data_IF_049627609754
#
_entry.id   IF_049627609754
#
_cell.length_a   1.000
_cell.length_b   1.000
_cell.length_c   1.000
_cell.angle_alpha   90.00
_cell.angle_beta   90.00
_cell.angle_gamma   90.00
#
_symmetry.space_group_name_H-M   'P 1'
#
loop_
_entity.id
_entity.type
_entity.pdbx_description
1 polymer ?
#
# COMPACT_ATOMS: atom_id res chain seq x y z
N UNK A 1 -24.41 1.81 6.62
CA UNK A 1 -24.85 1.69 8.22
C UNK A 1 -23.92 1.47 8.83
N UNK A 2 -23.01 1.98 9.38
CA UNK A 2 -21.97 1.73 10.43
C UNK A 2 -22.39 0.79 11.45
N UNK A 3 -21.93 -0.43 11.36
CA UNK A 3 -22.03 -1.24 12.44
C UNK A 3 -20.58 -1.11 13.40
N UNK A 4 -20.71 -0.92 14.62
CA UNK A 4 -19.74 -1.04 15.82
C UNK A 4 -20.01 -2.77 16.17
N UNK A 5 -18.89 -3.68 16.18
CA UNK A 5 -18.73 -4.78 16.42
C UNK A 5 -17.88 -4.59 17.10
N UNK A 6 -17.53 -5.05 18.56
CA UNK A 6 -16.12 -5.51 18.90
C UNK A 6 -15.53 -6.49 19.03
N UNK A 7 -14.79 -6.95 18.03
CA UNK A 7 -13.79 -7.52 17.59
C UNK A 7 -12.72 -7.91 18.41
N UNK A 8 -12.10 -9.40 19.06
CA UNK A 8 -11.39 -9.63 20.16
C UNK A 8 -9.49 -10.04 19.11
N UNK A 9 -9.34 -8.76 19.43
CA UNK A 9 -7.81 -8.46 19.06
C UNK A 9 -6.79 -8.72 19.53
N UNK A 10 -6.36 -10.41 19.38
CA UNK A 10 -4.80 -10.81 19.29
C UNK A 10 -3.62 -10.05 19.45
N UNK A 11 -2.92 -9.45 20.07
CA UNK A 11 -2.01 -8.58 19.83
C UNK A 11 -1.14 -8.80 18.52
N UNK A 12 -0.79 -7.86 17.71
CA UNK A 12 0.20 -7.34 17.11
C UNK A 12 0.57 -6.25 18.42
N UNK A 13 1.94 -5.86 19.12
CA UNK A 13 2.46 -5.36 19.79
C UNK A 13 2.92 -4.52 18.84
N UNK A 14 2.07 -2.92 18.81
CA UNK A 14 2.21 -1.50 18.59
C UNK A 14 1.86 -1.49 17.09
N UNK A 15 1.57 -0.41 16.45
CA UNK A 15 1.89 0.13 15.19
C UNK A 15 3.09 1.07 15.01
N UNK A 16 4.37 -0.11 15.41
CA UNK A 16 5.49 0.86 15.80
C UNK A 16 5.66 2.72 16.00
N UNK A 17 4.56 3.19 16.78
CA UNK A 17 4.35 4.76 17.13
C UNK A 17 3.66 5.00 15.82
N UNK A 18 2.94 4.86 14.79
CA UNK A 18 2.03 5.21 13.73
C UNK A 18 1.01 5.41 14.36
N UNK A 19 0.40 6.04 15.30
CA UNK A 19 -0.66 6.13 15.99
C UNK A 19 -1.82 6.84 15.29
N UNK A 20 -2.84 6.26 14.79
CA UNK A 20 -4.42 6.57 14.07
C UNK A 20 -5.11 6.52 14.94
N UNK A 21 -5.91 8.12 15.10
CA UNK A 21 -6.68 8.07 15.70
C UNK A 21 -7.86 7.20 16.05
N UNK A 22 -8.86 6.22 16.36
CA UNK A 22 -9.99 5.13 16.63
C UNK A 22 -10.99 5.83 15.32
N UNK A 23 -10.93 7.49 15.34
CA UNK A 23 -12.54 8.00 14.89
C UNK A 23 -11.69 8.10 13.37
N UNK A 24 -10.37 7.93 13.18
CA UNK A 24 -10.00 8.15 11.94
C UNK A 24 -9.63 6.64 11.34
N UNK A 25 -9.36 5.83 11.78
CA UNK A 25 -9.29 4.33 10.78
C UNK A 25 -10.39 3.78 10.80
N UNK A 26 -10.40 3.24 9.50
CA UNK A 26 -11.70 3.05 8.60
C UNK A 26 -11.61 1.40 8.81
N UNK A 27 -12.57 1.07 9.17
CA UNK A 27 -13.53 -0.21 9.64
C UNK A 27 -13.07 -1.16 7.75
N UNK A 28 -12.63 -2.36 7.92
CA UNK A 28 -12.91 -3.36 7.33
C UNK A 28 -14.48 -3.20 7.24
N UNK A 29 -14.74 -4.32 6.22
CA UNK A 29 -15.79 -4.96 5.87
C UNK A 29 -15.26 -6.38 6.04
N UNK A 30 -14.50 -6.79 5.90
CA UNK A 30 -13.95 -8.33 6.03
C UNK A 30 -14.16 -9.05 4.49
N UNK A 31 -14.25 -7.98 3.29
CA UNK A 31 -14.01 -8.69 1.89
C UNK A 31 -12.85 -8.74 1.67
N UNK A 32 -12.29 -10.09 1.19
CA UNK A 32 -11.59 -10.61 0.72
C UNK A 32 -11.30 -11.56 -0.44
N UNK A 33 -11.11 -11.58 -1.68
CA UNK A 33 -11.31 -12.39 -2.93
C UNK A 33 -9.96 -12.92 -3.64
N UNK A 34 -8.93 -11.99 -3.14
CA UNK A 34 -7.46 -12.41 -3.62
C UNK A 34 -7.03 -13.42 -2.64
N UNK A 35 -6.51 -14.86 -3.25
CA UNK A 35 -6.32 -16.00 -3.04
C UNK A 35 -4.83 -15.50 -1.45
N UNK A 36 -5.14 -16.18 -0.70
CA UNK A 36 -3.64 -16.17 0.11
C UNK A 36 -2.95 -17.45 -0.07
N UNK A 37 -1.42 -17.51 -0.19
CA UNK A 37 -0.70 -18.36 -0.15
C UNK A 37 0.31 -18.12 0.72
N UNK A 38 0.71 -19.55 1.62
CA UNK A 38 1.95 -19.55 2.76
C UNK A 38 3.63 -19.95 2.16
N UNK A 39 4.12 -20.12 3.18
CA UNK A 39 5.23 -20.41 2.40
C UNK A 39 5.63 -22.25 1.70
N UNK A 40 4.75 -22.48 1.81
CA UNK A 40 4.37 -23.62 0.52
C UNK A 40 4.24 -23.76 -0.78
N UNK A 41 4.26 -22.89 -0.92
CA UNK A 41 4.00 -21.80 -2.91
C UNK A 41 5.79 -22.05 -3.15
N UNK A 42 5.52 -23.16 -4.02
CA UNK A 42 7.05 -22.82 -4.71
C UNK A 42 6.80 -22.33 -6.40
N UNK A 43 8.09 -21.92 -6.97
CA UNK A 43 8.20 -20.82 -7.53
C UNK A 43 7.82 -21.41 -9.11
N UNK A 44 7.79 -22.41 -9.11
CA UNK A 44 7.44 -23.31 -10.47
C UNK A 44 5.48 -22.93 -10.69
N UNK A 45 4.60 -23.21 -9.24
CA UNK A 45 3.14 -22.89 -9.00
C UNK A 45 3.23 -21.96 -9.46
N UNK A 46 4.18 -20.85 -8.78
CA UNK A 46 4.04 -19.11 -8.86
C UNK A 46 3.95 -18.40 -10.15
N UNK A 47 4.93 -19.26 -11.13
CA UNK A 47 4.71 -18.87 -12.36
C UNK A 47 3.55 -19.47 -13.33
N UNK A 48 3.13 -20.45 -13.32
CA UNK A 48 2.22 -21.22 -13.97
C UNK A 48 0.50 -20.23 -13.35
N UNK A 49 0.69 -20.12 -12.22
CA UNK A 49 -0.67 -19.97 -11.83
C UNK A 49 -1.17 -18.45 -11.43
N UNK A 50 -0.12 -18.04 -11.44
CA UNK A 50 -0.46 -16.10 -10.54
C UNK A 50 0.66 -14.93 -11.53
N UNK A 51 1.73 -15.18 -11.92
CA UNK A 51 2.84 -14.59 -12.72
C UNK A 51 2.59 -13.73 -13.45
N UNK A 52 1.68 -14.55 -14.72
CA UNK A 52 0.80 -13.88 -16.36
C UNK A 52 -0.54 -13.99 -15.88
N UNK A 53 -1.26 -14.04 -14.53
CA UNK A 53 -2.45 -14.79 -14.45
C UNK A 53 -3.41 -13.77 -13.44
N UNK A 54 -2.85 -13.65 -12.38
CA UNK A 54 -4.08 -12.89 -11.19
C UNK A 54 -3.14 -12.61 -9.97
N UNK A 55 -3.81 -11.52 -9.40
CA UNK A 55 -3.22 -11.53 -7.77
C UNK A 55 -2.75 -12.57 -6.51
N UNK A 56 -2.15 -12.18 -5.88
CA UNK A 56 -2.28 -13.26 -5.12
C UNK A 56 -1.37 -12.62 -3.86
N UNK A 57 -1.75 -13.02 -2.34
CA UNK A 57 -1.43 -12.48 -0.86
C UNK A 57 -0.02 -13.79 -0.26
N UNK A 58 1.18 -13.46 -0.46
CA UNK A 58 2.11 -14.21 0.36
C UNK A 58 2.31 -13.90 1.29
N UNK A 59 2.48 -14.83 2.38
CA UNK A 59 2.27 -14.68 3.97
C UNK A 59 3.88 -16.32 4.46
N UNK A 60 4.56 -15.47 5.28
CA UNK A 60 5.54 -16.44 5.80
C UNK A 60 6.68 -16.52 4.93
N UNK A 61 6.64 -15.81 3.99
CA UNK A 61 8.16 -16.25 2.99
C UNK A 61 9.12 -14.96 3.49
N UNK A 62 9.30 -14.17 3.62
CA UNK A 62 10.46 -13.23 4.37
C UNK A 62 10.25 -12.95 5.51
N UNK A 63 11.74 -13.26 6.04
CA UNK A 63 11.78 -12.60 7.61
C UNK A 63 12.14 -10.66 7.63
N UNK A 64 10.88 -10.39 7.74
CA UNK A 64 11.62 -8.72 7.69
C UNK A 64 11.69 -7.77 8.80
N UNK A 65 12.01 -9.18 10.05
CA UNK A 65 11.81 -8.58 11.57
C UNK A 65 12.76 -7.59 12.14
N UNK A 66 13.90 -7.26 11.02
CA UNK A 66 15.11 -6.16 11.18
C UNK A 66 14.06 -4.57 10.65
N UNK A 67 13.69 -5.10 9.60
CA UNK A 67 13.46 -3.79 8.28
C UNK A 67 12.37 -3.23 9.34
N UNK A 68 11.14 -4.03 9.85
CA UNK A 68 10.26 -3.23 10.31
C UNK A 68 10.54 -3.03 12.02
N UNK A 69 11.07 -3.36 12.55
CA UNK A 69 12.34 -2.46 13.90
C UNK A 69 12.39 -0.70 13.19
N UNK A 70 13.84 -1.21 11.81
CA UNK A 70 13.83 -0.03 11.65
C UNK A 70 12.94 0.87 10.66
N UNK A 71 11.92 0.68 10.65
CA UNK A 71 10.75 1.33 10.08
C UNK A 71 9.53 2.08 11.50
N UNK A 72 9.88 2.16 13.11
CA UNK A 72 9.45 2.35 13.54
C UNK A 72 9.59 4.08 13.21
N UNK A 73 8.26 4.95 14.07
CA UNK A 73 8.10 6.00 13.79
C UNK A 73 9.65 6.97 14.16
N UNK A 74 9.55 6.89 15.87
CA UNK A 74 10.75 6.70 16.09
C UNK A 74 12.52 6.53 15.96
N UNK A 75 12.79 5.60 14.92
CA UNK A 75 13.78 5.01 14.35
C UNK A 75 13.62 5.82 12.49
N UNK A 76 12.52 5.96 12.47
CA UNK A 76 12.36 6.72 11.00
C UNK A 76 13.24 8.33 11.12
N UNK A 77 12.22 8.64 12.41
CA UNK A 77 12.63 10.36 12.39
C UNK A 77 13.92 10.88 12.98
N UNK A 78 14.50 9.50 14.01
CA UNK A 78 16.12 9.92 14.57
C UNK A 78 17.19 9.68 13.11
N UNK A 79 16.98 9.08 11.98
CA UNK A 79 17.93 8.87 11.23
C UNK A 79 17.33 9.48 10.11
N UNK A 80 16.00 10.06 10.01
CA UNK A 80 16.02 10.31 8.55
C UNK A 80 14.89 11.77 8.61
N UNK A 81 14.61 12.52 9.97
CA UNK A 81 14.30 13.51 10.13
C UNK A 81 14.86 15.17 9.40
N UNK A 82 15.54 14.95 9.24
CA UNK A 82 16.23 16.07 8.55
C UNK A 82 16.52 15.84 7.40
N UNK A 83 16.58 14.52 6.79
CA UNK A 83 16.92 14.45 4.98
C UNK A 83 15.22 15.00 4.46
N UNK A 84 15.58 15.53 3.40
CA UNK A 84 14.52 15.70 2.34
C UNK A 84 13.42 14.63 1.56
N UNK A 85 12.58 14.73 1.30
CA UNK A 85 11.72 13.40 0.78
C UNK A 85 11.43 14.38 0.31
N UNK A 86 10.58 13.56 -0.59
CA UNK A 86 9.72 13.90 -2.11
C UNK A 86 8.35 13.29 -2.19
N UNK A 87 7.13 14.15 -1.78
CA UNK A 87 5.66 13.41 -1.56
C UNK A 87 5.66 13.98 -2.94
N UNK A 88 4.55 13.35 -3.35
CA UNK A 88 3.76 13.42 -4.44
C UNK A 88 1.89 13.39 -4.16
N UNK A 89 1.46 13.61 -5.37
CA UNK A 89 0.19 13.97 -4.94
C UNK A 89 -0.42 12.57 -5.47
N UNK A 90 -1.30 12.08 -4.33
CA UNK A 90 -2.17 11.12 -4.31
C UNK A 90 -3.17 10.53 -5.34
N UNK A 91 -3.35 11.80 -6.82
CA UNK A 91 -3.81 11.39 -7.70
C UNK A 91 -3.48 9.98 -8.93
N UNK A 92 -4.01 9.63 -10.01
CA UNK A 92 -3.81 8.83 -10.50
C UNK A 92 -2.51 8.68 -11.20
N UNK A 93 -1.77 10.16 -12.07
CA UNK A 93 -0.65 10.47 -12.28
C UNK A 93 0.33 11.11 -11.64
N UNK A 94 0.45 11.44 -10.17
CA UNK A 94 1.13 12.38 -9.19
C UNK A 94 1.93 13.61 -10.14
N UNK A 95 0.65 14.39 -10.17
CA UNK A 95 0.97 15.28 -11.09
C UNK A 95 2.23 16.53 -10.59
N UNK A 96 1.99 16.67 -9.29
CA UNK A 96 2.65 17.76 -8.29
C UNK A 96 3.40 17.18 -7.52
N UNK A 97 4.91 17.44 -7.14
CA UNK A 97 5.79 16.87 -6.26
C UNK A 97 6.29 17.77 -5.30
N UNK A 98 6.69 17.44 -3.71
CA UNK A 98 6.71 18.86 -3.16
C UNK A 98 7.84 18.10 -2.23
N UNK A 99 9.10 19.07 -2.39
CA UNK A 99 10.24 18.50 -1.24
C UNK A 99 10.04 18.94 0.17
N UNK A 100 10.44 18.35 1.17
CA UNK A 100 10.75 18.74 2.21
C UNK A 100 11.02 17.84 3.44
N UNK A 101 11.65 18.06 4.37
CA UNK A 101 12.43 17.45 5.72
C UNK A 101 11.35 16.74 5.45
N UNK A 102 11.58 15.35 6.03
CA UNK A 102 10.84 14.11 6.68
C UNK A 102 10.01 14.50 8.09
N UNK A 103 10.63 15.02 8.98
CA UNK A 103 10.21 15.59 10.04
C UNK A 103 8.98 16.29 9.73
N UNK A 104 9.00 17.32 9.03
CA UNK A 104 7.65 18.18 8.75
C UNK A 104 6.44 17.15 7.78
N UNK A 105 6.63 16.85 7.24
CA UNK A 105 5.91 15.63 6.57
C UNK A 105 5.29 15.11 7.40
N UNK A 106 6.29 14.29 8.83
CA UNK A 106 5.13 13.36 9.74
C UNK A 106 4.43 14.12 10.66
N UNK A 107 5.09 15.36 10.74
CA UNK A 107 4.74 15.84 12.23
C UNK A 107 3.80 17.54 11.83
N UNK A 108 3.02 17.66 10.49
CA UNK A 108 2.21 18.35 9.74
C UNK A 108 1.33 18.13 8.86
N UNK A 109 1.86 16.77 8.13
CA UNK A 109 1.13 16.97 6.42
C UNK A 109 0.56 14.99 6.59
N UNK A 110 1.10 14.23 7.99
CA UNK A 110 0.89 12.92 8.08
C UNK A 110 -0.55 12.75 8.83
N UNK A 111 -1.78 13.23 7.88
CA UNK A 111 -2.82 13.21 8.17
C UNK A 111 -3.83 11.84 7.84
N UNK A 112 -4.89 12.24 8.63
CA UNK A 112 -6.09 11.69 7.63
C UNK A 112 -6.42 12.21 6.49
N UNK A 113 -6.93 11.43 5.36
CA UNK A 113 -7.55 12.24 4.24
C UNK A 113 -9.26 12.97 5.02
N UNK A 114 -8.88 14.55 4.61
CA UNK A 114 -10.16 15.16 4.08
C UNK A 114 -10.95 14.70 3.09
N UNK A 115 -12.28 14.44 3.46
CA UNK A 115 -13.52 13.69 2.51
C UNK A 115 -13.55 15.29 1.27
N UNK A 116 -13.41 16.30 1.87
CA UNK A 116 -13.73 17.38 0.72
C UNK A 116 -12.16 17.88 -0.41
N UNK A 117 -11.42 16.98 0.21
CA UNK A 117 -10.02 17.22 -0.97
C UNK A 117 -9.96 16.57 -2.08
N UNK A 118 -9.36 16.41 -3.04
CA UNK A 118 -8.99 16.08 -3.75
C UNK A 118 -7.99 15.33 -3.86
N UNK A 119 -7.48 13.81 -4.79
CA UNK A 119 -6.23 13.09 -4.85
C UNK A 119 -5.10 14.07 -4.86
N UNK A 120 -5.58 15.57 -6.15
CA UNK A 120 -4.22 15.91 -6.54
C UNK A 120 -4.14 17.36 -5.46
N UNK A 121 -4.70 17.28 -3.92
CA UNK A 121 -4.44 17.96 -3.24
C UNK A 121 -3.92 17.08 -1.96
N UNK A 122 -4.10 16.03 -2.01
CA UNK A 122 -3.28 15.11 -0.91
C UNK A 122 -1.72 14.81 -1.34
N UNK A 123 -0.65 15.06 -0.22
CA UNK A 123 0.38 14.65 -0.47
C UNK A 123 0.59 13.57 0.53
N UNK A 124 1.29 12.57 -0.77
CA UNK A 124 2.05 11.48 0.99
C UNK A 124 3.47 11.39 0.13
N UNK A 125 3.95 10.03 1.29
CA UNK A 125 5.43 10.17 0.81
C UNK A 125 5.31 9.00 -0.06
N UNK A 126 5.61 8.30 -1.22
CA UNK A 126 6.01 7.43 -1.66
C UNK A 126 6.31 7.68 -3.31
N UNK A 127 7.33 6.48 -3.75
CA UNK A 127 7.94 7.00 -5.24
C UNK A 127 9.01 7.89 -5.00
N UNK A 128 10.26 7.64 -5.99
CA UNK A 128 10.92 8.82 -5.65
C UNK A 128 12.30 8.92 -4.74
N UNK A 129 11.91 7.74 -4.11
CA UNK A 129 12.81 7.47 -2.79
C UNK A 129 14.24 7.78 -2.78
N UNK A 130 15.19 9.03 -2.64
CA UNK A 130 16.48 8.72 -2.23
C UNK A 130 17.28 7.52 -2.05
N UNK A 131 17.72 7.26 -2.87
CA UNK A 131 18.11 5.32 -3.52
C UNK A 131 19.53 5.67 -2.04
N UNK A 132 20.35 7.04 -2.30
CA UNK A 132 21.58 6.73 -1.78
C UNK A 132 21.08 6.92 -0.34
N UNK A 133 20.53 8.53 0.58
CA UNK A 133 19.90 8.55 1.54
C UNK A 133 19.25 6.81 2.74
N UNK A 134 18.64 6.93 1.66
CA UNK A 134 17.51 5.67 2.30
C UNK A 134 17.77 4.47 2.06
N UNK A 135 19.17 4.28 0.89
CA UNK A 135 19.88 2.94 0.51
C UNK A 135 20.09 2.35 1.90
N UNK A 136 20.62 2.28 3.24
CA UNK A 136 21.21 1.55 4.55
C UNK A 136 19.78 1.37 4.74
N UNK A 137 18.81 1.71 4.96
CA UNK A 137 17.13 1.39 5.11
C UNK A 137 16.94 -0.02 4.20
N UNK A 138 17.09 0.44 2.76
CA UNK A 138 16.51 -0.62 1.58
C UNK A 138 17.57 -1.41 1.87
N UNK A 139 18.95 -1.54 2.38
CA UNK A 139 19.38 -3.07 2.64
C UNK A 139 19.17 -3.60 3.60
N UNK A 140 18.35 -3.45 4.25
CA UNK A 140 18.03 -4.53 5.16
C UNK A 140 16.39 -5.01 4.71
N UNK A 141 15.67 -4.35 3.37
CA UNK A 141 14.62 -5.13 3.30
C UNK A 141 14.86 -7.05 2.58
N UNK A 142 13.78 -7.80 2.98
CA UNK A 142 14.52 -9.25 1.92
C UNK A 142 12.93 -9.19 1.22
N UNK A 143 12.90 -9.19 -0.26
CA UNK A 143 11.71 -8.85 -0.72
C UNK A 143 11.28 -10.71 -1.46
N UNK A 144 10.22 -10.90 -1.46
CA UNK A 144 10.15 -12.37 -1.88
C UNK A 144 10.54 -12.96 -2.46
N UNK A 145 10.94 -14.42 -2.51
CA UNK A 145 12.22 -14.63 -3.81
C UNK A 145 11.32 -15.01 -4.91
N UNK A 146 9.99 -14.90 -5.40
CA UNK A 146 9.57 -15.13 -6.55
C UNK A 146 9.77 -13.83 -7.77
N UNK A 147 10.41 -14.15 -8.72
CA UNK A 147 11.03 -13.51 -9.89
C UNK A 147 10.46 -13.63 -11.29
N UNK A 148 10.35 -12.22 -11.60
CA UNK A 148 9.67 -12.92 -13.29
C UNK A 148 10.95 -12.85 -14.15
N UNK A 149 11.12 -13.42 -14.80
CA UNK A 149 12.04 -13.58 -15.81
C UNK A 149 12.15 -12.72 -16.22
N UNK A 150 13.16 -11.90 -16.81
CA UNK A 150 13.61 -10.58 -17.70
C UNK A 150 12.84 -9.52 -17.50
N UNK A 151 12.82 -9.26 -15.64
CA UNK A 151 12.40 -8.17 -14.76
C UNK A 151 13.55 -7.91 -13.95
N UNK A 152 14.10 -7.07 -13.38
CA UNK A 152 14.60 -6.28 -12.65
C UNK A 152 13.66 -5.68 -11.50
N UNK A 153 13.88 -5.52 -9.90
CA UNK A 153 13.53 -5.31 -8.98
C UNK A 153 13.73 -3.43 -8.92
N UNK A 154 12.49 -2.56 -8.57
CA UNK A 154 12.87 -1.53 -7.93
C UNK A 154 12.04 -0.85 -6.96
N UNK A 155 13.06 -0.93 -5.58
CA UNK A 155 11.50 -0.34 -3.92
C UNK A 155 11.05 0.73 -4.24
N UNK A 156 9.93 1.03 -4.03
CA UNK A 156 9.65 2.36 -3.38
C UNK A 156 8.43 2.12 -1.78
N UNK A 157 9.38 2.94 -0.95
CA UNK A 157 9.00 3.02 0.00
C UNK A 157 8.82 4.45 0.22
N UNK A 158 7.08 3.90 1.07
CA UNK A 158 5.70 5.28 1.73
C UNK A 158 5.73 4.93 2.77
N UNK A 159 5.07 5.78 3.53
CA UNK A 159 4.47 6.25 4.63
C UNK A 159 3.22 7.22 4.28
N UNK A 160 1.51 7.02 4.23
CA UNK A 160 0.86 7.19 4.19
C UNK A 160 -0.51 7.57 5.31
N UNK A 161 -1.14 8.82 5.89
CA UNK A 161 -2.37 8.56 6.32
C UNK A 161 -3.29 7.72 6.22
N UNK A 162 -4.00 7.55 6.84
CA UNK A 162 -5.79 6.89 6.45
C UNK A 162 -6.63 7.25 6.31
N UNK A 163 -7.22 6.51 5.19
CA UNK A 163 -8.08 7.15 3.78
C UNK A 163 -7.44 7.58 2.85
N UNK A 164 -5.84 8.13 2.82
CA UNK A 164 -4.99 8.06 1.55
C UNK A 164 -4.62 7.08 0.81
N UNK A 165 -4.08 6.99 -0.02
CA UNK A 165 -3.97 5.94 -1.62
C UNK A 165 -4.37 6.73 -2.82
N UNK A 166 -3.63 5.77 -3.70
CA UNK A 166 -3.88 5.89 -5.06
C UNK A 166 -5.37 5.59 -5.79
N UNK A 167 -5.64 6.04 -6.59
CA UNK A 167 -6.70 5.59 -7.27
C UNK A 167 -6.14 4.41 -8.38
N UNK A 168 -7.45 4.12 -9.49
CA UNK A 168 -6.96 2.92 -9.91
C UNK A 168 -6.31 3.73 -11.02
N UNK A 169 -4.55 2.92 -11.28
CA UNK A 169 -3.67 3.17 -12.17
C UNK A 169 -3.51 1.64 -12.73
N UNK A 170 -2.55 1.65 -13.64
CA UNK A 170 -2.04 0.47 -13.86
C UNK A 170 -0.27 0.30 -14.21
N UNK A 171 0.59 -0.25 -14.44
CA UNK A 171 2.01 -0.70 -14.95
C UNK A 171 2.67 -2.13 -14.78
N UNK A 172 3.88 -2.52 -15.02
CA UNK A 172 4.98 -3.38 -14.90
C UNK A 172 3.78 -3.75 -13.51
N UNK A 173 4.37 -5.53 -13.37
CA UNK A 173 4.02 -6.18 -12.08
C UNK A 173 4.71 -5.78 -10.73
N UNK A 174 4.33 -5.91 -9.85
CA UNK A 174 5.25 -5.71 -8.60
C UNK A 174 4.52 -6.44 -7.20
N UNK A 175 5.63 -6.35 -6.38
CA UNK A 175 4.88 -6.53 -5.16
C UNK A 175 4.86 -5.28 -3.56
N UNK A 176 3.96 -5.49 -3.02
CA UNK A 176 3.61 -4.81 -2.19
C UNK A 176 3.50 -5.51 -1.03
N UNK A 177 4.13 -4.80 0.18
CA UNK A 177 4.21 -5.41 1.24
C UNK A 177 3.57 -4.38 2.11
N UNK A 178 3.49 -4.89 3.59
CA UNK A 178 2.65 -3.81 4.86
C UNK A 178 3.28 -4.00 5.69
N UNK A 179 4.39 -2.87 6.47
CA UNK A 179 5.09 -3.13 7.52
C UNK A 179 4.29 -2.58 8.85
N UNK A 180 3.54 -1.46 8.82
CA UNK A 180 2.62 -0.71 9.54
C UNK A 180 1.37 -0.31 9.00
N UNK A 181 0.35 -0.47 10.15
CA UNK A 181 -0.94 -0.03 9.53
C UNK A 181 -1.65 -1.48 8.58
N UNK A 182 -2.39 -1.24 8.21
CA UNK A 182 -3.01 -1.86 6.62
C UNK A 182 -3.86 -0.84 5.81
N UNK A 183 -3.76 -1.80 4.79
CA UNK A 183 -3.93 -1.25 3.26
C UNK A 183 -5.01 -2.30 2.34
N UNK A 184 -6.09 -1.69 2.16
CA UNK A 184 -7.15 -2.36 1.34
C UNK A 184 -6.61 -1.80 -0.23
N UNK A 185 -6.29 -2.98 -1.01
CA UNK A 185 -6.33 -3.07 -2.54
C UNK A 185 -7.74 -3.68 -3.32
N UNK A 186 -8.17 -2.76 -4.40
CA UNK A 186 -9.08 -2.93 -5.24
C UNK A 186 -8.51 -3.39 -6.77
N UNK A 187 -8.70 -4.18 -7.26
CA UNK A 187 -7.91 -5.29 -8.33
C UNK A 187 -8.70 -5.36 -9.44
N UNK A 188 -8.41 -4.91 -10.74
CA UNK A 188 -9.24 -5.24 -11.90
C UNK A 188 -8.37 -5.96 -13.04
N UNK A 189 -8.93 -7.38 -13.51
CA UNK A 189 -8.02 -7.38 -14.62
C UNK A 189 -7.65 -7.00 -15.89
N UNK A 190 -7.08 -6.91 -16.57
CA UNK A 190 -6.36 -5.55 -17.72
C UNK A 190 -8.01 -5.17 -18.59
N UNK A 191 -8.77 -6.90 -19.04
CA UNK A 191 -9.53 -6.34 -19.98
C UNK A 191 -10.69 -5.50 -19.37
N UNK A 192 -10.74 -5.17 -18.49
CA UNK A 192 -12.04 -4.66 -17.16
C UNK A 192 -11.41 -3.60 -16.62
N UNK A 193 -11.60 -2.26 -17.19
CA UNK A 193 -11.35 -0.77 -17.06
C UNK A 193 -12.26 -0.92 -16.01
N UNK A 194 -11.95 -0.14 -14.62
CA UNK A 194 -12.84 0.87 -13.86
C UNK A 194 -13.15 1.76 -14.74
N UNK A 195 -14.53 2.33 -13.75
CA UNK A 195 -14.96 3.37 -13.92
C UNK A 195 -14.50 4.57 -12.13
N UNK A 196 -13.68 5.40 -12.41
CA UNK A 196 -13.15 6.69 -11.72
C UNK A 196 -12.55 7.55 -12.50
N UNK A 197 -12.63 8.81 -11.59
CA UNK A 197 -12.19 10.14 -11.78
C UNK A 197 -10.72 9.99 -11.21
N UNK A 198 -9.83 10.64 -12.86
CA UNK A 198 -8.00 10.18 -11.97
C UNK A 198 -7.68 10.69 -10.96
N UNK A 199 -8.22 12.23 -10.73
CA UNK A 199 -8.15 13.31 -9.60
C UNK A 199 -9.21 13.45 -8.18
N UNK A 200 -9.92 12.01 -8.18
CA UNK A 200 -11.01 12.01 -6.89
C UNK A 200 -10.10 11.11 -6.40
N UNK A 201 -9.71 11.24 -4.94
CA UNK A 201 -9.42 9.82 -4.09
C UNK A 201 -10.14 8.86 -4.23
N UNK A 202 -9.05 7.31 -3.90
CA UNK A 202 -9.64 6.26 -3.82
C UNK A 202 -10.75 6.44 -2.39
N UNK A 203 -10.37 7.13 -1.09
CA UNK A 203 -11.44 7.28 -0.13
C UNK A 203 -13.19 7.49 -0.68
N UNK A 204 -13.22 8.67 -1.78
CA UNK A 204 -14.36 9.23 -2.79
C UNK A 204 -14.81 8.18 -3.25
N UNK A 205 -14.13 7.45 -3.92
CA UNK A 205 -14.74 6.60 -4.73
C UNK A 205 -15.12 5.63 -4.15
N UNK A 206 -14.55 4.80 -2.92
CA UNK A 206 -14.75 3.94 -2.28
C UNK A 206 -16.20 4.17 -1.44
N UNK A 207 -16.82 5.51 -1.01
CA UNK A 207 -18.03 6.08 -0.47
C UNK A 207 -18.73 5.93 -1.20
N UNK A 208 -18.69 6.82 -2.82
CA UNK A 208 -19.60 7.22 -3.92
C UNK A 208 -19.75 6.25 -4.51
N UNK A 209 -19.06 5.38 -5.12
CA UNK A 209 -19.07 4.32 -6.42
C UNK A 209 -18.93 2.78 -5.29
N UNK A 210 -18.26 2.74 -5.13
CA UNK A 210 -18.10 1.15 -4.89
C UNK A 210 -19.15 0.71 -4.02
N UNK A 211 -20.05 1.27 -2.91
CA UNK A 211 -21.51 0.80 -2.49
C UNK A 211 -22.31 0.23 -3.58
N UNK A 212 -22.78 1.32 -4.64
CA UNK A 212 -23.59 0.82 -5.46
C UNK A 212 -22.74 -0.16 -7.10
N UNK A 213 -22.17 -0.39 -6.57
CA UNK A 213 -21.75 -1.57 -7.94
C UNK A 213 -22.37 -2.78 -7.97
N UNK A 214 -22.84 -3.11 -9.06
CA UNK A 214 -23.56 -4.54 -9.03
C UNK A 214 -22.33 -5.39 -8.81
N UNK A 215 -23.03 -6.50 -8.27
CA UNK A 215 -21.93 -7.99 -7.50
C UNK A 215 -20.80 -8.16 -8.86
N UNK A 216 -21.46 -8.28 -9.84
CA UNK A 216 -20.53 -8.64 -11.18
C UNK A 216 -19.36 -7.58 -11.67
N UNK A 217 -19.41 -6.00 -11.43
CA UNK A 217 -18.74 -5.01 -11.21
C UNK A 217 -17.51 -4.50 -10.19
N UNK A 218 -18.00 -5.38 -9.45
CA UNK A 218 -17.41 -5.23 -7.69
C UNK A 218 -15.63 -5.41 -8.08
N UNK A 219 -14.30 -5.07 -7.65
CA UNK A 219 -13.15 -5.50 -7.78
C UNK A 219 -12.77 -7.23 -7.40
N UNK A 220 -11.55 -7.44 -7.66
CA UNK A 220 -11.25 -8.04 -7.13
C UNK A 220 -10.58 -7.41 -5.37
N UNK A 221 -10.58 -7.69 -4.60
CA UNK A 221 -10.61 -7.12 -3.34
C UNK A 221 -9.81 -7.76 -1.83
N UNK A 222 -8.61 -7.01 -1.50
CA UNK A 222 -8.20 -7.90 -0.37
C UNK A 222 -7.68 -6.05 0.87
N UNK A 223 -7.62 -6.43 2.03
CA UNK A 223 -7.01 -5.57 2.96
C UNK A 223 -5.51 -6.66 3.08
N UNK A 224 -4.33 -5.98 3.05
CA UNK A 224 -3.33 -6.67 3.73
C UNK A 224 -3.18 -5.81 4.63
N UNK A 225 -2.05 -6.77 5.32
CA UNK A 225 -1.43 -6.76 7.07
C UNK A 225 -0.16 -6.80 7.26
N UNK A 226 0.59 -6.56 8.19
CA UNK A 226 1.75 -6.30 8.23
C UNK A 226 2.21 -7.78 8.44
N UNK A 227 3.34 -8.00 7.25
CA UNK A 227 4.12 -9.10 7.02
C UNK A 227 3.23 -9.73 5.88
N UNK A 228 2.28 -9.53 5.58
CA UNK A 228 1.73 -10.01 3.89
C UNK A 228 2.22 -9.12 2.74
N UNK A 229 2.62 -9.66 1.96
CA UNK A 229 3.02 -9.30 0.60
C UNK A 229 1.81 -9.75 -0.58
N UNK A 230 1.05 -8.48 -0.92
CA UNK A 230 0.65 -8.26 -1.98
C UNK A 230 1.26 -8.89 -3.44
N UNK A 231 1.10 -9.68 -4.49
CA UNK A 231 1.67 -9.44 -5.94
C UNK A 231 0.26 -9.38 -6.74
N UNK A 232 0.53 -8.27 -7.87
CA UNK A 232 0.25 -7.86 -8.37
C UNK A 232 0.65 -8.48 -10.04
N UNK A 233 -0.15 -9.27 -10.89
CA UNK A 233 0.55 -8.70 -12.32
C UNK A 233 0.49 -7.60 -13.46
N UNK A 234 1.28 -7.96 -14.16
CA UNK A 234 1.28 -6.50 -15.22
C UNK A 234 0.02 -6.55 -15.61
N UNK A 235 0.12 -5.03 -16.33
CA UNK A 235 -1.04 -4.18 -16.42
C UNK A 235 -2.34 -4.17 -15.73
N UNK A 236 -2.45 -5.38 -14.67
CA UNK A 236 -4.07 -5.13 -13.45
C UNK A 236 -3.96 -3.67 -13.05
N UNK A 237 -5.10 -3.37 -13.57
CA UNK A 237 -5.72 -2.12 -12.85
C UNK A 237 -5.91 -2.39 -11.45
N UNK A 238 -5.06 -1.56 -10.53
CA UNK A 238 -5.43 -1.02 -9.24
C UNK A 238 -5.21 -0.14 -8.46
N UNK A 239 -6.34 -0.14 -7.29
CA UNK A 239 -6.65 1.29 -6.35
C UNK A 239 -6.08 0.81 -5.28
N UNK A 240 -5.42 1.91 -4.10
CA UNK A 240 -4.99 1.80 -3.04
C UNK A 240 -5.77 2.56 -1.80
N UNK A 241 -5.90 2.18 -0.87
CA UNK A 241 -6.76 2.67 0.46
C UNK A 241 -6.09 2.43 1.40
N UNK A 242 -5.26 3.53 2.24
CA UNK A 242 -4.59 3.12 3.84
C UNK A 242 -5.55 2.92 4.70
N UNK A 243 -6.20 2.18 5.21
CA UNK A 243 -7.11 1.96 6.48
C UNK A 243 -6.43 2.64 7.53
N UNK A 244 -5.29 3.11 8.07
CA UNK A 244 -4.64 3.60 9.02
C UNK A 244 -3.72 4.19 8.52
N UNK A 245 -2.64 5.11 9.27
CA UNK A 245 -1.75 5.24 8.81
C UNK A 245 -0.29 4.21 8.61
N UNK A 246 -0.24 4.01 7.52
CA UNK A 246 0.48 2.83 7.00
C UNK A 246 1.72 3.01 6.47
N UNK A 247 2.83 2.47 7.38
CA UNK A 247 4.25 2.07 6.66
C UNK A 247 4.30 0.66 5.74
N UNK A 248 4.58 0.85 4.56
CA UNK A 248 4.96 0.30 3.06
C UNK A 248 6.37 0.33 2.32
N UNK A 249 6.57 -0.64 1.69
CA UNK A 249 7.19 -0.85 0.59
C UNK A 249 6.93 -1.57 -0.81
N UNK A 250 6.66 -1.40 -2.26
CA UNK A 250 6.78 -1.93 -2.86
C UNK A 250 8.04 -1.93 -3.90
N UNK A 251 7.81 -3.20 -4.59
CA UNK A 251 8.87 -3.63 -5.65
C UNK A 251 8.24 -3.74 -7.07
N UNK A 252 8.67 -2.56 -7.68
CA UNK A 252 8.06 -3.09 -9.38
C UNK A 252 9.18 -3.57 -10.16
N UNK A 253 8.27 -4.13 -11.04
CA UNK A 253 9.55 -5.28 -11.65
C UNK A 253 9.29 -4.17 -12.81
N UNK A 254 10.19 -3.89 -13.54
CA UNK A 254 10.65 -3.74 -14.69
C UNK A 254 12.04 -3.78 -15.45
#
# INVERSE_FOLDING_TARGET
MFFLFPGSFTLLETDGGWLTSRHAALAEDGSCTVERRDSSLTYAQFIQQYAFSRPVILQGLTDNTEFQAQCTKDQLLARFGEHLVRLSTANTYSYHKVDLLFQDYVDHLLEPQDLASLGSETLYFFGNNNFTEWGSLFKKYNPPPFRIPGTTGAYSFGIGGSGSGVPFHWHGPGFSEVIFGRKHWFLYPPEKTPEFHPNRTTLSWFLDTYPFLPPREKPVECTIHPGEVLYFPDHWWHATLNLDTSVFISTFLG
#
